data_IF_981664160952
#
_entry.id   IF_981664160952
#
_cell.length_a   1.000
_cell.length_b   1.000
_cell.length_c   1.000
_cell.angle_alpha   90.00
_cell.angle_beta   90.00
_cell.angle_gamma   90.00
#
_symmetry.space_group_name_H-M   'P 1'
#
loop_
_entity.id
_entity.type
_entity.pdbx_description
1 polymer ?
#
# COMPACT_ATOMS: atom_id res chain seq x y z
N UNK A 1 17.57 15.40 3.71
CA UNK A 1 16.64 14.08 4.59
C UNK A 1 15.39 13.70 3.21
N UNK A 2 15.51 11.99 3.72
CA UNK A 2 14.99 12.11 2.21
C UNK A 2 13.34 11.88 3.20
N UNK A 3 12.75 12.29 1.83
CA UNK A 3 10.74 12.53 1.92
C UNK A 3 10.17 11.33 1.35
N UNK A 4 9.11 10.65 2.35
CA UNK A 4 8.41 9.38 1.77
C UNK A 4 6.85 9.95 1.75
N UNK A 5 6.12 9.65 0.51
CA UNK A 5 5.03 10.08 0.32
C UNK A 5 4.30 8.44 0.63
N UNK A 6 3.19 8.49 1.09
CA UNK A 6 2.38 7.48 1.99
C UNK A 6 0.92 7.26 1.87
N UNK A 7 0.21 6.73 0.38
CA UNK A 7 -0.81 6.52 0.48
C UNK A 7 -1.83 5.92 1.25
N UNK A 8 -2.71 6.48 1.86
CA UNK A 8 -3.31 5.49 2.85
C UNK A 8 -4.81 5.56 2.20
N UNK A 9 -5.52 4.47 2.72
CA UNK A 9 -6.45 3.84 2.11
C UNK A 9 -7.93 3.88 2.76
N UNK A 10 -7.77 4.52 4.25
CA UNK A 10 -9.16 4.50 5.07
C UNK A 10 -8.34 4.48 6.34
N UNK A 11 -8.86 4.07 7.32
CA UNK A 11 -8.54 3.56 8.95
C UNK A 11 -9.00 2.64 9.00
N UNK A 12 -8.97 1.38 9.06
CA UNK A 12 -9.06 0.24 9.54
C UNK A 12 -8.99 -1.52 8.60
N UNK A 13 -8.80 -2.24 9.34
CA UNK A 13 -8.33 -3.74 8.32
C UNK A 13 -9.32 -3.87 7.34
N UNK A 14 -10.69 -4.09 7.93
CA UNK A 14 -11.91 -4.41 7.11
C UNK A 14 -12.47 -3.35 5.77
N UNK A 15 -12.48 -1.86 6.13
CA UNK A 15 -12.42 -1.02 5.14
C UNK A 15 -11.55 -0.14 4.70
N UNK A 16 -10.13 0.20 4.92
CA UNK A 16 -9.55 1.19 5.04
C UNK A 16 -8.03 0.37 4.86
N UNK A 17 -6.78 1.65 5.65
CA UNK A 17 -5.63 1.36 6.00
C UNK A 17 -5.74 0.13 7.10
N UNK A 18 -4.59 -0.67 6.76
CA UNK A 18 -4.47 -1.75 7.47
C UNK A 18 -3.77 -1.04 9.39
N UNK A 19 -4.31 -0.73 10.03
CA UNK A 19 -3.57 0.49 11.02
C UNK A 19 -2.15 0.35 11.52
N UNK A 20 -1.80 -1.00 11.76
CA UNK A 20 -0.99 -1.94 12.43
C UNK A 20 0.39 -1.34 11.22
N UNK A 21 -0.34 -1.95 10.11
CA UNK A 21 0.49 -1.64 8.66
C UNK A 21 1.28 -0.24 8.54
N UNK A 22 -0.06 0.68 8.54
CA UNK A 22 0.52 2.54 8.39
C UNK A 22 1.30 3.02 9.70
N UNK A 23 0.77 2.47 10.95
CA UNK A 23 1.85 3.11 12.10
C UNK A 23 3.26 2.19 11.66
N UNK A 24 3.20 0.86 11.49
CA UNK A 24 4.74 0.50 11.76
C UNK A 24 5.44 1.02 10.40
N UNK A 25 4.48 1.10 9.31
CA UNK A 25 5.98 2.32 8.31
C UNK A 25 5.90 3.32 8.66
N UNK A 26 5.09 4.32 8.72
CA UNK A 26 5.49 5.97 9.41
C UNK A 26 6.53 5.87 10.41
N UNK A 27 6.45 4.92 11.81
CA UNK A 27 7.68 4.72 12.21
C UNK A 27 8.74 3.95 11.67
N UNK A 28 8.78 3.04 11.10
CA UNK A 28 9.92 2.69 10.47
C UNK A 28 10.70 4.06 9.34
N UNK A 29 9.66 4.82 8.58
CA UNK A 29 10.53 6.25 8.16
C UNK A 29 10.99 6.81 9.06
N UNK A 30 10.80 7.13 10.01
CA UNK A 30 11.35 8.25 11.03
C UNK A 30 12.26 7.70 11.63
N UNK A 31 12.30 6.24 11.40
CA UNK A 31 13.56 5.49 12.54
C UNK A 31 14.89 5.10 11.31
N UNK A 32 14.27 5.39 10.15
CA UNK A 32 15.68 5.20 8.98
C UNK A 32 15.70 6.62 8.71
N UNK A 33 15.55 7.76 9.67
CA UNK A 33 15.60 9.49 9.20
C UNK A 33 15.10 9.73 8.08
N UNK A 34 14.68 9.03 8.18
CA UNK A 34 13.34 10.14 6.71
C UNK A 34 12.47 10.71 7.12
N UNK A 35 11.13 11.44 6.70
CA UNK A 35 10.40 11.94 6.98
C UNK A 35 9.22 11.43 6.00
N UNK A 36 7.95 11.74 6.05
CA UNK A 36 6.97 11.48 5.59
C UNK A 36 5.47 12.46 5.28
N UNK A 37 4.81 12.50 4.65
CA UNK A 37 3.65 12.81 4.28
C UNK A 37 2.47 11.50 4.05
N UNK A 38 1.40 11.77 4.34
CA UNK A 38 0.39 10.65 3.97
C UNK A 38 -0.62 11.70 2.72
N UNK A 39 -1.48 10.92 1.88
CA UNK A 39 -2.09 11.25 1.16
C UNK A 39 -3.49 10.18 0.87
N UNK A 40 -4.63 10.64 0.55
CA UNK A 40 -5.80 9.32 0.39
C UNK A 40 -6.39 10.22 -0.63
N UNK A 41 -7.18 9.51 -1.23
CA UNK A 41 -8.03 10.43 -2.44
C UNK A 41 -9.39 10.49 -1.98
N UNK A 42 -9.81 11.48 -1.81
CA UNK A 42 -11.06 12.23 -1.38
C UNK A 42 -12.43 11.70 -2.04
N UNK A 43 -12.88 10.39 -1.84
CA UNK A 43 -13.78 9.52 -1.81
C UNK A 43 -14.97 8.98 -1.18
N UNK A 44 -15.90 8.59 -1.12
CA UNK A 44 -16.61 7.43 0.29
C UNK A 44 -15.92 6.33 -0.10
N UNK A 45 -15.50 5.82 1.14
CA UNK A 45 -15.79 3.65 1.07
C UNK A 45 -16.47 3.62 0.35
N UNK A 46 -16.09 2.05 -0.30
CA UNK A 46 -16.92 1.11 -0.62
C UNK A 46 -17.53 0.67 0.57
N UNK A 47 -17.08 0.43 1.29
CA UNK A 47 -18.02 -0.22 3.02
C UNK A 47 -17.20 0.69 4.12
N UNK A 48 -18.34 0.55 5.27
CA UNK A 48 -17.85 0.71 6.18
C UNK A 48 -18.06 -0.65 7.46
N UNK A 49 -16.85 -1.02 7.67
CA UNK A 49 -17.58 -2.18 8.46
C UNK A 49 -17.18 -2.45 9.95
N UNK A 50 -18.53 -2.94 10.87
CA UNK A 50 -18.09 -3.23 12.20
C UNK A 50 -17.18 -3.94 12.31
N UNK A 51 -15.66 -3.81 13.02
CA UNK A 51 -14.61 -4.66 12.88
C UNK A 51 -14.72 -5.37 14.43
N UNK A 52 -15.91 -5.36 15.05
CA UNK A 52 -16.01 -6.56 15.94
C UNK A 52 -17.04 -7.62 15.58
N UNK A 53 -17.88 -7.38 14.78
CA UNK A 53 -18.91 -8.21 14.02
C UNK A 53 -18.43 -8.97 12.44
N UNK A 54 -17.84 -8.28 11.61
CA UNK A 54 -17.09 -8.05 10.80
C UNK A 54 -18.85 -7.61 9.73
N UNK A 55 -19.71 -7.02 10.33
CA UNK A 55 -20.86 -6.97 9.40
C UNK A 55 -20.73 -5.50 8.58
N UNK A 56 -21.42 -4.63 7.56
CA UNK A 56 -21.82 -4.05 6.82
C UNK A 56 -22.31 -2.92 7.76
N UNK A 57 -22.12 -2.10 7.60
CA UNK A 57 -22.74 -0.72 8.32
C UNK A 57 -23.47 0.28 7.92
N UNK A 58 -25.02 0.70 7.73
CA UNK A 58 -25.72 1.82 7.06
C UNK A 58 -25.08 3.09 7.31
N UNK A 59 -23.39 3.49 6.83
CA UNK A 59 -22.86 4.78 7.37
C UNK A 59 -22.24 5.12 6.02
N UNK A 60 -22.24 6.08 5.62
CA UNK A 60 -20.48 6.73 4.96
C UNK A 60 -19.94 7.23 5.44
N UNK A 61 -18.41 7.26 5.24
CA UNK A 61 -17.08 7.40 5.49
C UNK A 61 -16.67 7.70 4.30
N UNK A 62 -15.45 8.97 4.63
CA UNK A 62 -14.80 9.47 3.35
C UNK A 62 -13.20 8.85 4.03
N UNK A 63 -12.42 8.11 2.56
CA UNK A 63 -11.72 7.97 2.76
C UNK A 63 -10.47 8.66 3.50
N UNK A 64 -10.03 10.05 2.57
CA UNK A 64 -8.92 10.78 3.16
C UNK A 64 -9.36 11.34 4.50
N UNK A 65 -10.73 11.72 5.17
CA UNK A 65 -10.97 11.77 6.44
C UNK A 65 -10.68 11.09 7.61
N UNK A 66 -11.33 9.48 6.87
CA UNK A 66 -10.61 8.43 8.18
C UNK A 66 -9.08 8.01 8.10
N UNK A 67 -8.29 8.21 6.91
CA UNK A 67 -7.04 8.37 6.51
C UNK A 67 -6.26 9.40 8.08
N UNK A 68 -6.71 10.62 8.09
CA UNK A 68 -6.36 11.22 8.70
C UNK A 68 -6.11 10.93 10.25
N UNK A 69 -7.10 10.41 10.81
CA UNK A 69 -6.92 9.27 12.15
C UNK A 69 -5.64 9.07 12.34
N UNK A 70 -5.18 8.08 11.49
CA UNK A 70 -3.51 7.68 11.22
C UNK A 70 -2.65 8.78 11.29
N UNK A 71 -2.66 9.94 10.46
CA UNK A 71 -1.70 10.60 9.69
C UNK A 71 -2.05 11.80 10.62
N UNK A 72 -3.08 11.81 11.78
CA UNK A 72 -2.93 12.64 13.27
C UNK A 72 -3.16 14.34 12.22
N UNK A 73 -3.97 14.25 11.23
CA UNK A 73 -4.51 15.24 10.20
C UNK A 73 -3.16 15.87 9.56
N UNK A 74 -1.87 15.26 9.40
CA UNK A 74 -0.97 15.60 8.39
C UNK A 74 -1.18 14.64 7.19
N UNK A 75 -2.00 15.26 6.91
CA UNK A 75 -2.51 14.66 5.00
C UNK A 75 -3.79 15.11 3.92
N UNK A 76 -2.77 15.27 2.90
CA UNK A 76 -3.84 16.01 1.60
C UNK A 76 -4.19 14.96 0.55
N UNK A 77 -5.35 15.04 -0.11
CA UNK A 77 -5.82 14.77 -1.02
C UNK A 77 -4.70 14.05 -2.23
N UNK A 78 -4.84 12.66 -2.60
CA UNK A 78 -4.14 12.33 -3.57
C UNK A 78 -3.68 13.14 -4.89
N UNK A 79 -4.87 13.48 -5.31
CA UNK A 79 -4.83 14.35 -6.73
C UNK A 79 -4.11 15.63 -5.96
N UNK A 80 -3.77 16.00 -5.09
CA UNK A 80 -2.46 16.79 -5.05
C UNK A 80 -1.05 16.56 -4.97
N UNK A 81 -0.40 15.27 -4.95
CA UNK A 81 0.56 14.67 -4.84
C UNK A 81 1.52 15.25 -5.92
N UNK A 82 2.16 15.75 -5.60
CA UNK A 82 3.68 16.34 -6.51
C UNK A 82 4.81 15.08 -6.59
N UNK A 83 4.90 14.13 -7.25
CA UNK A 83 6.20 13.80 -7.14
C UNK A 83 7.19 14.28 -7.00
N UNK A 84 7.75 15.28 -7.56
CA UNK A 84 8.98 16.05 -7.68
C UNK A 84 9.23 16.45 -5.91
N UNK A 85 8.28 16.94 -5.20
CA UNK A 85 8.64 16.74 -3.21
C UNK A 85 8.96 15.68 -2.55
N UNK A 86 9.11 14.48 -3.47
CA UNK A 86 9.10 12.96 -2.41
C UNK A 86 10.27 12.20 -3.12
N UNK A 87 11.08 11.44 -2.37
CA UNK A 87 12.08 10.75 -2.81
C UNK A 87 11.57 9.18 -2.84
N UNK A 88 10.60 8.65 -2.63
CA UNK A 88 10.32 7.54 -1.97
C UNK A 88 8.90 7.63 -1.98
N UNK A 89 8.13 6.49 -2.45
CA UNK A 89 6.63 6.15 -2.36
C UNK A 89 5.93 4.90 -1.47
N UNK A 90 5.17 4.86 -0.29
CA UNK A 90 4.72 3.59 0.59
C UNK A 90 3.36 3.63 0.16
N UNK A 91 2.93 2.31 0.03
CA UNK A 91 1.42 2.12 0.08
C UNK A 91 1.38 0.95 1.11
N UNK A 92 0.71 1.05 2.35
CA UNK A 92 -0.30 0.02 3.66
C UNK A 92 -0.81 -0.83 2.70
N UNK A 93 -1.38 -2.05 3.64
CA UNK A 93 -1.88 -2.91 3.06
C UNK A 93 -3.39 -2.43 3.76
N UNK A 94 -4.21 -3.28 4.36
CA UNK A 94 -5.44 -3.56 4.70
C UNK A 94 -6.69 -3.72 3.29
N UNK A 95 -8.07 -4.12 3.43
CA UNK A 95 -8.88 -4.15 2.34
C UNK A 95 -9.53 -2.53 1.80
N UNK A 96 -8.98 -2.01 2.33
CA UNK A 96 -8.92 -0.25 1.62
C UNK A 96 -8.15 0.13 0.65
N UNK A 97 -7.02 -1.14 0.41
CA UNK A 97 -6.13 -0.97 -1.00
C UNK A 97 -7.12 -1.41 -2.24
N UNK A 98 -7.79 -2.42 -1.81
CA UNK A 98 -8.89 -3.07 -2.57
C UNK A 98 -9.87 -2.90 -2.86
N UNK A 99 -10.62 -2.01 -1.78
CA UNK A 99 -11.48 -1.91 -2.06
C UNK A 99 -11.84 -0.08 -2.34
N UNK A 100 -11.34 0.46 -1.91
CA UNK A 100 -10.98 2.44 -2.08
C UNK A 100 -9.92 2.63 -2.83
N UNK A 101 -8.36 1.43 -3.18
CA UNK A 101 -8.01 2.22 -4.24
C UNK A 101 -8.15 1.53 -5.49
N UNK A 102 -8.35 0.42 -5.54
CA UNK A 102 -8.89 -0.26 -6.80
C UNK A 102 -9.71 -0.70 -5.93
N UNK A 103 -10.31 -1.55 -6.90
CA UNK A 103 -11.61 -2.56 -7.10
C UNK A 103 -11.51 -3.92 -7.04
N UNK A 104 -10.10 -4.43 -6.34
CA UNK A 104 -9.69 -5.67 -6.59
C UNK A 104 -10.61 -6.68 -5.88
N UNK A 105 -11.19 -6.12 -4.82
CA UNK A 105 -11.53 -6.90 -4.00
C UNK A 105 -13.34 -7.13 -4.35
N UNK A 106 -13.74 -6.80 -5.47
CA UNK A 106 -14.92 -7.10 -6.08
C UNK A 106 -14.65 -7.59 -7.06
N UNK A 107 -13.27 -7.33 -8.16
CA UNK A 107 -13.15 -7.58 -9.58
C UNK A 107 -12.31 -8.70 -9.70
N UNK A 108 -11.53 -8.97 -8.50
CA UNK A 108 -10.11 -9.49 -8.60
C UNK A 108 -8.97 -9.20 -9.42
N UNK A 109 -8.68 -9.85 -10.64
CA UNK A 109 -7.92 -9.41 -11.74
C UNK A 109 -8.25 -8.79 -12.97
N UNK A 110 -9.71 -8.43 -12.69
CA UNK A 110 -10.19 -7.50 -13.98
C UNK A 110 -10.02 -6.27 -12.94
N UNK A 111 -9.88 -5.49 -12.11
CA UNK A 111 -10.06 -4.62 -11.22
C UNK A 111 -9.48 -3.35 -11.73
N UNK A 112 -10.14 -2.43 -11.61
CA UNK A 112 -9.66 -1.00 -11.82
C UNK A 112 -8.82 -0.25 -10.91
N UNK A 113 -8.01 0.88 -10.99
CA UNK A 113 -7.57 1.64 -9.83
C UNK A 113 -7.90 2.72 -9.82
N UNK A 114 -8.47 3.66 -8.27
CA UNK A 114 -8.52 4.79 -8.63
C UNK A 114 -7.85 5.77 -9.47
N UNK A 115 -8.12 6.82 -10.19
CA UNK A 115 -7.58 7.33 -11.34
C UNK A 115 -5.96 8.41 -10.69
N UNK A 116 -6.97 9.08 -9.69
CA UNK A 116 -5.39 9.80 -9.15
C UNK A 116 -4.30 8.73 -8.41
N UNK A 117 -4.76 7.81 -7.62
CA UNK A 117 -3.89 6.83 -6.97
C UNK A 117 -2.72 6.53 -8.25
N UNK A 118 -3.58 5.90 -9.69
CA UNK A 118 -2.92 5.40 -10.39
C UNK A 118 -2.08 6.47 -10.98
N UNK A 119 -2.27 7.72 -11.56
CA UNK A 119 -1.53 8.60 -11.78
C UNK A 119 -0.56 9.04 -10.86
N UNK A 120 -0.31 9.38 -9.45
CA UNK A 120 0.75 9.19 -8.33
C UNK A 120 1.71 8.35 -8.44
N UNK A 121 1.20 6.68 -8.21
CA UNK A 121 2.00 5.63 -8.45
C UNK A 121 2.65 5.52 -9.98
N UNK A 122 1.57 5.92 -10.97
CA UNK A 122 3.08 6.31 -12.43
C UNK A 122 3.67 7.52 -12.25
N UNK A 123 3.87 8.30 -11.51
CA UNK A 123 4.47 9.29 -11.77
C UNK A 123 5.64 9.08 -10.72
N UNK A 124 5.77 7.96 -10.09
CA UNK A 124 6.77 8.04 -9.24
C UNK A 124 7.60 6.73 -10.41
N UNK A 125 6.78 5.72 -10.41
CA UNK A 125 7.66 4.66 -11.49
C UNK A 125 7.89 5.68 -12.99
N UNK A 126 7.69 6.70 -13.21
CA UNK A 126 8.47 7.30 -14.55
C UNK A 126 9.39 8.56 -13.86
N UNK A 127 9.23 8.50 -12.79
CA UNK A 127 10.35 9.25 -12.22
C UNK A 127 11.57 8.35 -11.59
N UNK A 128 11.32 6.81 -11.98
CA UNK A 128 12.31 5.81 -11.58
C UNK A 128 12.55 6.31 -9.64
N UNK A 129 11.87 6.76 -9.35
CA UNK A 129 12.03 6.84 -7.86
C UNK A 129 11.11 5.47 -7.22
N UNK A 130 11.98 5.01 -5.99
CA UNK A 130 11.54 3.71 -5.48
C UNK A 130 10.05 3.73 -4.93
N UNK A 131 9.50 2.60 -4.69
CA UNK A 131 8.31 2.61 -4.70
C UNK A 131 8.04 1.29 -3.57
N UNK A 132 7.58 1.23 -2.66
CA UNK A 132 6.96 0.19 -1.47
C UNK A 132 5.97 -0.10 -0.87
N UNK A 133 5.35 -1.75 -1.56
CA UNK A 133 3.98 -2.08 -1.42
C UNK A 133 4.00 -2.86 -0.04
N UNK A 134 2.65 -3.05 1.19
CA UNK A 134 2.60 -3.63 1.88
C UNK A 134 1.37 -4.89 1.63
N UNK A 135 1.21 -6.19 2.22
CA UNK A 135 0.16 -6.77 2.74
C UNK A 135 -0.61 -7.20 1.33
N UNK A 136 -1.33 -6.70 1.30
CA UNK A 136 -2.57 -6.55 -0.56
C UNK A 136 -2.38 -5.71 -1.31
N UNK A 137 -1.76 -4.33 -0.52
CA UNK A 137 -1.11 -3.34 -1.49
C UNK A 137 -0.55 -4.04 -3.26
N UNK A 138 0.55 -5.09 -2.92
CA UNK A 138 1.25 -5.43 -3.82
C UNK A 138 -0.08 -5.85 -5.05
N UNK A 139 -0.81 -5.69 -5.19
CA UNK A 139 -2.10 -6.17 -6.25
C UNK A 139 -1.89 -4.85 -7.09
N UNK A 140 -1.78 -3.87 -6.44
CA UNK A 140 -1.63 -2.35 -7.72
C UNK A 140 -0.53 -2.37 -8.60
N UNK A 141 0.86 -2.90 -8.46
CA UNK A 141 1.74 -3.23 -8.75
C UNK A 141 1.63 -3.24 -10.01
N UNK A 142 0.91 -4.67 -10.91
CA UNK A 142 0.95 -5.42 -12.52
C UNK A 142 -0.06 -3.81 -12.91
N UNK A 143 -0.42 -3.32 -12.65
CA UNK A 143 -1.61 -2.49 -12.91
C UNK A 143 -0.96 -0.83 -13.54
N UNK A 144 0.47 -0.56 -12.94
CA UNK A 144 1.21 0.83 -12.35
C UNK A 144 2.44 0.06 -13.90
N UNK A 145 3.09 -1.05 -13.19
CA UNK A 145 4.23 -1.66 -13.61
C UNK A 145 4.32 -2.19 -15.38
N UNK A 146 2.88 -2.86 -15.39
CA UNK A 146 2.75 -3.58 -16.66
C UNK A 146 3.67 -5.36 -16.91
N UNK A 147 3.80 -5.71 -17.64
CA UNK A 147 3.95 -7.05 -18.00
C UNK A 147 5.53 -7.73 -17.41
N UNK A 148 5.70 -8.94 -16.43
CA UNK A 148 6.77 -9.20 -15.96
C UNK A 148 7.40 -8.85 -15.07
N UNK A 149 6.36 -6.89 -14.12
CA UNK A 149 7.37 -6.60 -12.42
C UNK A 149 6.73 -7.88 -11.79
N UNK A 150 7.82 -8.00 -10.74
CA UNK A 150 8.15 -8.53 -9.97
C UNK A 150 7.57 -8.06 -8.45
N UNK A 151 6.68 -9.20 -7.82
CA UNK A 151 6.46 -8.48 -6.29
C UNK A 151 6.06 -9.60 -5.43
N UNK A 152 5.50 -9.73 -3.98
CA UNK A 152 5.34 -10.31 -3.27
C UNK A 152 3.51 -9.88 -2.96
N UNK A 153 2.75 -10.58 -2.32
CA UNK A 153 1.96 -10.74 -1.14
C UNK A 153 1.74 -12.09 -0.25
N UNK A 154 2.83 -12.72 -0.16
CA UNK A 154 3.49 -13.76 1.03
C UNK A 154 3.06 -15.07 -0.22
N UNK A 155 2.21 -15.75 0.09
CA UNK A 155 2.01 -17.41 -0.13
C UNK A 155 0.61 -17.63 -0.20
N UNK A 156 -0.50 -16.78 -0.77
CA UNK A 156 -1.77 -17.01 -1.09
C UNK A 156 -2.04 -17.41 -2.32
N UNK A 157 -2.28 -18.83 -2.62
CA UNK A 157 -2.26 -18.72 -4.50
C UNK A 157 -3.46 -18.25 -4.89
N UNK A 158 -4.21 -17.71 -4.33
CA UNK A 158 -5.20 -17.18 -5.02
C UNK A 158 -5.01 -16.02 -5.61
N UNK A 159 -4.57 -15.04 -4.49
CA UNK A 159 -3.76 -13.44 -5.08
C UNK A 159 -2.50 -13.49 -5.91
N UNK A 160 -2.30 -14.65 -5.68
CA UNK A 160 -0.64 -14.74 -6.59
C UNK A 160 -1.45 -15.48 -7.58
N UNK A 161 -1.73 -16.06 -8.09
CA UNK A 161 -2.64 -16.51 -8.58
C UNK A 161 -3.37 -15.00 -9.90
N UNK A 162 -4.31 -14.47 -9.44
CA UNK A 162 -4.47 -12.98 -9.92
C UNK A 162 -3.77 -12.16 -10.22
N UNK A 163 -2.55 -12.15 -9.06
CA UNK A 163 -1.41 -11.31 -9.75
C UNK A 163 -1.01 -11.60 -10.57
N UNK A 164 -0.62 -12.77 -11.04
CA UNK A 164 0.15 -13.24 -12.16
C UNK A 164 -1.00 -12.69 -13.61
N UNK A 165 -2.11 -13.07 -13.50
CA UNK A 165 -3.50 -12.33 -15.06
C UNK A 165 -2.85 -11.30 -15.20
N UNK A 166 -3.05 -10.24 -13.89
CA UNK A 166 -2.85 -9.12 -14.39
C UNK A 166 -1.25 -8.81 -14.64
N UNK A 167 -0.50 -9.75 -14.90
CA UNK A 167 0.36 -9.63 -15.83
C UNK A 167 1.97 -9.65 -14.88
N UNK A 168 1.75 -9.60 -13.90
CA UNK A 168 2.95 -9.48 -12.79
C UNK A 168 3.29 -11.30 -12.65
N UNK A 169 4.72 -11.06 -11.87
CA UNK A 169 5.48 -12.09 -11.40
C UNK A 169 5.45 -12.28 -10.26
N UNK A 170 4.47 -12.72 -9.94
CA UNK A 170 4.77 -13.27 -8.11
C UNK A 170 5.88 -13.97 -7.50
N UNK A 171 6.31 -13.55 -6.47
CA UNK A 171 7.29 -14.10 -5.52
C UNK A 171 6.60 -14.80 -4.16
N UNK A 172 7.16 -16.11 -4.15
CA UNK A 172 6.72 -16.32 -2.70
C UNK A 172 7.66 -15.57 -1.76
N UNK A 173 7.46 -15.12 -0.50
CA UNK A 173 8.08 -14.77 0.25
C UNK A 173 7.77 -14.76 1.96
N UNK A 174 8.39 -15.21 2.73
CA UNK A 174 8.38 -15.46 4.16
C UNK A 174 7.67 -14.06 4.79
N UNK A 175 7.17 -14.02 5.91
CA UNK A 175 6.36 -12.91 6.39
C UNK A 175 7.67 -11.89 6.79
N UNK A 176 8.90 -12.23 7.73
CA UNK A 176 9.89 -11.49 7.50
C UNK A 176 11.01 -11.58 6.06
N UNK A 177 10.86 -11.47 4.93
CA UNK A 177 11.11 -10.98 4.03
C UNK A 177 10.64 -9.83 3.19
N UNK A 178 11.44 -9.57 2.36
CA UNK A 178 11.05 -8.52 1.02
C UNK A 178 11.31 -8.80 -0.15
N UNK A 179 10.26 -8.68 -0.93
CA UNK A 179 11.11 -8.69 -2.30
C UNK A 179 11.13 -7.67 -3.36
N UNK A 180 12.91 -7.46 -3.57
CA UNK A 180 13.13 -6.11 -4.53
C UNK A 180 13.25 -6.60 -6.50
N UNK A 181 12.30 -5.51 -6.88
CA UNK A 181 12.26 -5.90 -8.21
C UNK A 181 13.36 -4.41 -8.50
N UNK A 182 14.57 -5.34 -8.54
CA UNK A 182 15.82 -3.77 -8.93
C UNK A 182 15.34 -3.30 -10.64
N UNK A 183 14.50 -3.36 -11.71
CA UNK A 183 14.34 -3.48 -12.77
C UNK A 183 13.27 -1.84 -12.88
N UNK A 184 12.25 -2.39 -11.97
CA UNK A 184 11.00 -1.18 -11.66
C UNK A 184 11.56 -0.57 -10.84
N UNK A 185 12.67 -0.77 -9.77
CA UNK A 185 12.52 -0.07 -8.24
C UNK A 185 11.36 -0.34 -7.31
N UNK A 186 11.16 -1.51 -7.76
CA UNK A 186 9.33 -1.71 -6.81
C UNK A 186 10.01 -2.74 -5.57
N UNK A 187 9.68 -2.33 -3.83
CA UNK A 187 9.71 -3.74 -3.02
C UNK A 187 8.19 -3.60 -2.83
N UNK A 188 8.28 -4.78 -2.11
CA UNK A 188 6.78 -5.97 -1.68
C UNK A 188 7.24 -6.47 -0.44
N UNK A 189 6.15 -6.63 0.95
CA UNK A 189 6.18 -7.50 1.42
C UNK A 189 5.09 -8.23 2.22
N UNK A 190 5.01 -9.60 2.35
CA UNK A 190 3.65 -9.58 3.13
C UNK A 190 3.04 -9.43 3.83
N UNK A 191 3.94 -8.77 5.56
CA UNK A 191 2.69 -7.87 6.31
C UNK A 191 1.84 -8.89 6.89
N UNK A 192 0.50 -9.11 7.48
CA UNK A 192 -0.46 -9.06 7.75
C UNK A 192 -1.16 -10.51 6.62
N UNK A 193 -0.64 -10.04 5.19
CA UNK A 193 -0.93 -11.73 4.46
C UNK A 193 -0.63 -12.82 5.06
N UNK A 194 0.73 -12.74 5.82
CA UNK A 194 1.00 -13.47 6.29
C UNK A 194 1.36 -13.72 8.14
N UNK A 195 1.30 -12.49 8.39
CA UNK A 195 1.81 -12.09 9.95
C UNK A 195 1.21 -12.52 11.28
N UNK A 196 0.99 -13.17 12.40
CA UNK A 196 -0.15 -13.85 13.31
C UNK A 196 0.29 -12.66 14.17
N UNK A 197 1.01 -11.59 14.46
CA UNK A 197 1.05 -10.53 15.36
C UNK A 197 2.22 -9.69 14.65
N UNK A 198 2.25 -8.34 15.79
CA UNK A 198 2.58 -7.50 15.46
C UNK A 198 4.28 -7.56 15.42
N UNK A 199 4.51 -8.00 15.71
CA UNK A 199 6.01 -8.23 16.11
C UNK A 199 6.33 -8.61 14.14
N UNK A 200 6.15 -10.06 14.05
CA UNK A 200 6.08 -10.21 12.92
C UNK A 200 5.77 -9.62 11.79
N UNK A 201 5.27 -8.66 11.52
CA UNK A 201 4.43 -8.01 10.65
C UNK A 201 5.51 -6.51 10.54
N UNK A 202 6.04 -6.38 12.12
CA UNK A 202 7.16 -5.52 11.83
C UNK A 202 8.32 -5.52 11.27
N UNK A 203 8.93 -7.00 11.04
CA UNK A 203 9.52 -7.48 11.32
C UNK A 203 10.22 -7.29 9.25
N UNK A 204 9.39 -7.59 8.76
CA UNK A 204 9.19 -7.04 6.88
C UNK A 204 9.30 -5.92 6.77
N UNK A 205 7.90 -5.14 7.76
CA UNK A 205 8.03 -3.61 7.32
C UNK A 205 9.22 -3.03 7.26
N UNK A 206 9.82 -3.16 8.46
CA UNK A 206 11.19 -2.16 8.48
C UNK A 206 12.05 -2.67 8.17
N UNK A 207 12.38 -3.97 7.61
CA UNK A 207 13.26 -3.99 6.22
C UNK A 207 13.01 -3.42 4.58
N UNK A 208 11.68 -3.74 4.33
CA UNK A 208 11.19 -2.88 3.62
C UNK A 208 11.90 -1.26 3.46
N UNK A 209 11.15 -0.53 4.31
CA UNK A 209 11.36 0.61 4.63
C UNK A 209 12.83 0.86 4.46
N UNK A 210 13.92 0.63 5.44
CA UNK A 210 15.41 0.13 5.46
C UNK A 210 15.83 0.39 4.12
N UNK A 211 15.59 -0.52 3.66
CA UNK A 211 16.14 -0.67 1.97
C UNK A 211 15.46 0.12 0.94
N UNK A 212 13.87 0.79 0.84
CA UNK A 212 13.45 2.12 0.41
C UNK A 212 14.15 3.09 0.37
N UNK A 213 14.47 3.72 1.39
CA UNK A 213 14.97 4.63 2.04
C UNK A 213 16.62 5.09 1.53
N UNK A 214 17.37 4.06 1.50
CA UNK A 214 18.93 3.11 1.76
C UNK A 214 18.45 3.88 -0.35
N UNK A 215 17.44 3.17 -1.07
CA UNK A 215 17.58 3.79 -2.66
C UNK A 215 16.74 4.40 -3.15
N UNK A 216 16.26 5.42 -2.34
CA UNK A 216 15.73 6.41 -2.53
C UNK A 216 16.56 7.83 -3.30
#
# INVERSE_FOLDING_TARGET
MKKVAVILSGSGVYDGSEIHEAVLALYAIEKAGATWHCFAPNIDQLHVINHLTGDEMDETRNVLIESARIARGNIDDVAKLNVDEYDALLLPGGFGAAKNLTDFAISGAECSINTHVAQACRAFAQAGKPAGYLCIAPTIIPLIYGQGVQGTIGNDEATAAAFGHMGGAHVNCQVDEIHFDEKHNVLSTPAYMLAENISQAASGIEKLVDKLVKIA
#
